data_IF_910404201506
#
_entry.id   IF_910404201506
#
_cell.length_a   1.000
_cell.length_b   1.000
_cell.length_c   1.000
_cell.angle_alpha   90.00
_cell.angle_beta   90.00
_cell.angle_gamma   90.00
#
_symmetry.space_group_name_H-M   'P 1'
#
loop_
_entity.id
_entity.type
_entity.pdbx_description
1 polymer ?
#
# COMPACT_ATOMS: atom_id res chain seq x y z
N UNK A 1 -29.61 15.61 18.40
CA UNK A 1 -27.95 16.28 18.59
C UNK A 1 -26.72 15.64 18.04
N UNK A 2 -26.42 14.17 18.08
CA UNK A 2 -25.07 13.51 17.53
C UNK A 2 -25.02 14.03 16.30
N UNK A 3 -25.57 14.23 15.30
CA UNK A 3 -24.54 14.90 13.41
C UNK A 3 -24.15 16.20 13.63
N UNK A 4 -24.43 17.22 14.81
CA UNK A 4 -23.49 18.51 15.14
C UNK A 4 -22.35 18.65 15.74
N UNK A 5 -22.40 17.52 16.56
CA UNK A 5 -21.05 17.13 17.63
C UNK A 5 -20.31 16.37 16.59
N UNK A 6 -20.65 15.35 16.17
CA UNK A 6 -19.71 15.05 14.65
C UNK A 6 -19.05 15.58 13.76
N UNK A 7 -20.14 16.86 13.21
CA UNK A 7 -19.67 17.57 12.36
C UNK A 7 -18.66 18.66 12.93
N UNK A 8 -19.11 18.91 14.19
CA UNK A 8 -18.05 19.78 14.79
C UNK A 8 -16.55 18.90 15.36
N UNK A 9 -16.83 17.88 15.28
CA UNK A 9 -15.35 16.98 16.08
C UNK A 9 -14.49 16.50 14.19
N UNK A 10 -15.48 16.63 13.35
CA UNK A 10 -14.67 17.06 12.15
C UNK A 10 -14.51 17.85 11.67
N UNK A 11 -14.61 18.87 12.37
CA UNK A 11 -14.22 20.29 12.48
C UNK A 11 -12.27 20.68 12.85
N UNK A 12 -12.29 20.44 14.27
CA UNK A 12 -11.59 19.77 14.69
C UNK A 12 -10.54 19.09 14.20
N UNK A 13 -11.03 17.74 13.42
CA UNK A 13 -9.97 17.16 12.88
C UNK A 13 -9.58 17.61 11.39
N UNK A 14 -9.71 18.87 11.33
CA UNK A 14 -9.53 19.48 9.86
C UNK A 14 -9.36 18.78 8.73
N UNK A 15 -10.92 18.28 8.42
CA UNK A 15 -11.37 17.30 7.86
C UNK A 15 -12.04 17.99 6.83
N UNK A 16 -12.22 19.62 7.14
CA UNK A 16 -13.48 20.14 6.26
C UNK A 16 -11.97 21.40 5.09
N UNK A 17 -11.16 21.56 5.88
CA UNK A 17 -10.46 22.48 5.44
C UNK A 17 -10.20 22.44 3.54
N UNK A 18 -10.31 23.92 3.02
CA UNK A 18 -10.38 23.60 1.25
C UNK A 18 -11.05 22.75 1.12
N UNK A 19 -12.06 22.29 1.50
CA UNK A 19 -13.45 21.37 1.00
C UNK A 19 -14.62 21.96 1.07
N UNK A 20 -15.44 21.14 0.35
CA UNK A 20 -16.91 21.20 -0.02
C UNK A 20 -17.78 20.86 1.40
N UNK A 21 -17.76 22.27 2.35
CA UNK A 21 -19.03 21.30 3.71
C UNK A 21 -20.26 20.54 3.20
N UNK A 22 -20.42 20.67 2.66
CA UNK A 22 -22.10 19.83 2.38
C UNK A 22 -21.33 18.15 2.44
N UNK A 23 -20.66 17.77 1.50
CA UNK A 23 -20.12 16.22 2.00
C UNK A 23 -20.07 16.20 2.98
N UNK A 24 -19.46 17.08 4.28
CA UNK A 24 -19.07 16.39 5.70
C UNK A 24 -20.06 16.34 6.21
N UNK A 25 -21.07 17.15 5.98
CA UNK A 25 -22.65 16.90 6.72
C UNK A 25 -23.19 15.99 6.17
N UNK A 26 -23.22 15.89 4.93
CA UNK A 26 -23.45 14.72 4.57
C UNK A 26 -23.14 13.36 5.39
N UNK A 27 -21.36 13.16 5.73
CA UNK A 27 -20.91 11.78 6.60
C UNK A 27 -21.50 11.72 7.71
N UNK A 28 -21.58 13.52 8.66
CA UNK A 28 -21.76 13.40 10.28
C UNK A 28 -23.66 12.72 9.97
N UNK A 29 -24.49 13.40 9.10
CA UNK A 29 -25.71 12.64 9.00
C UNK A 29 -26.02 11.20 9.19
N UNK A 30 -25.11 10.57 7.76
CA UNK A 30 -24.89 9.23 7.79
C UNK A 30 -24.53 8.28 9.17
N UNK A 31 -23.34 9.20 9.47
CA UNK A 31 -23.05 8.30 10.46
C UNK A 31 -23.86 8.53 11.87
N UNK A 32 -24.17 9.34 12.36
CA UNK A 32 -25.30 9.57 13.32
C UNK A 32 -26.34 9.00 13.12
N UNK A 33 -27.14 9.03 11.96
CA UNK A 33 -28.28 7.64 11.38
C UNK A 33 -27.98 6.22 11.96
N UNK A 34 -26.90 5.97 11.58
CA UNK A 34 -26.46 4.75 12.16
C UNK A 34 -26.34 4.51 13.64
N UNK A 35 -25.37 5.54 14.04
CA UNK A 35 -25.44 5.41 15.83
C UNK A 35 -26.97 5.33 16.04
N UNK A 36 -27.59 5.68 15.91
CA UNK A 36 -29.23 5.71 16.65
C UNK A 36 -30.42 4.40 15.73
N UNK A 37 -29.79 3.75 15.31
CA UNK A 37 -30.45 2.71 14.46
C UNK A 37 -31.36 2.98 13.38
N UNK A 38 -31.29 4.21 13.45
CA UNK A 38 -31.82 5.25 11.74
C UNK A 38 -31.69 4.47 10.56
N UNK A 39 -31.90 3.44 9.40
CA UNK A 39 -31.65 3.11 8.75
C UNK A 39 -32.26 3.59 6.96
N UNK A 40 -30.77 5.13 6.91
CA UNK A 40 -31.20 5.71 5.91
C UNK A 40 -30.00 5.15 4.48
N UNK A 41 -30.44 5.18 3.20
CA UNK A 41 -29.34 4.90 2.07
C UNK A 41 -28.45 6.16 1.80
N UNK A 42 -27.30 5.79 1.47
CA UNK A 42 -26.50 6.82 0.75
C UNK A 42 -26.96 7.48 -0.22
N UNK A 43 -28.11 7.24 -1.05
CA UNK A 43 -28.72 7.77 -2.19
C UNK A 43 -29.91 8.85 -1.53
N UNK A 44 -30.23 8.64 -0.68
CA UNK A 44 -30.78 9.38 0.43
C UNK A 44 -30.75 10.78 0.88
N UNK A 45 -29.49 10.70 1.11
CA UNK A 45 -28.32 11.19 2.05
C UNK A 45 -28.04 12.73 0.64
N UNK A 46 -27.43 12.17 -0.45
CA UNK A 46 -26.98 12.87 -1.36
C UNK A 46 -27.76 13.57 -2.24
N UNK A 47 -28.95 13.22 -2.21
CA UNK A 47 -30.06 14.04 -2.99
C UNK A 47 -30.45 15.06 -1.90
N UNK A 48 -30.08 15.47 -0.68
CA UNK A 48 -30.27 16.43 0.27
C UNK A 48 -29.06 17.68 -0.02
N UNK A 49 -27.47 16.73 0.48
CA UNK A 49 -26.45 17.82 0.78
C UNK A 49 -25.93 17.93 -0.93
N UNK A 50 -26.51 17.43 -1.81
CA UNK A 50 -25.84 17.67 -3.31
C UNK A 50 -24.84 16.92 -3.40
N UNK A 51 -23.90 16.09 -3.55
CA UNK A 51 -22.60 16.02 -3.31
C UNK A 51 -22.34 14.14 -4.15
N UNK A 52 -21.36 14.04 -4.82
CA UNK A 52 -21.09 12.75 -5.73
C UNK A 52 -21.12 11.89 -4.54
N UNK A 53 -21.79 10.61 -5.12
CA UNK A 53 -21.61 9.27 -3.80
C UNK A 53 -20.06 8.51 -3.53
N UNK A 54 -19.21 9.14 -4.30
CA UNK A 54 -17.79 9.15 -4.78
C UNK A 54 -17.05 9.79 -2.91
N UNK A 55 -17.77 11.01 -3.39
CA UNK A 55 -17.57 12.20 -2.67
C UNK A 55 -17.80 12.02 -1.23
N UNK A 56 -19.30 11.38 -1.08
CA UNK A 56 -19.48 11.27 0.35
C UNK A 56 -18.52 9.89 0.85
N UNK A 57 -18.47 9.13 0.53
CA UNK A 57 -17.58 8.00 0.53
C UNK A 57 -16.52 7.78 0.59
N UNK A 58 -15.34 8.83 0.17
CA UNK A 58 -14.51 9.82 0.32
C UNK A 58 -14.25 10.08 2.24
N UNK A 59 -15.21 11.10 2.15
CA UNK A 59 -15.34 11.57 3.89
C UNK A 59 -15.33 10.63 4.57
N UNK A 60 -16.28 9.61 4.82
CA UNK A 60 -16.28 8.55 5.53
C UNK A 60 -15.70 7.36 5.91
N UNK A 61 -14.71 7.68 4.70
CA UNK A 61 -12.96 6.17 5.05
C UNK A 61 -12.10 7.72 6.01
N UNK A 62 -12.37 8.86 5.63
CA UNK A 62 -11.26 10.45 5.76
C UNK A 62 -11.58 9.79 7.81
N UNK A 63 -13.13 9.84 7.66
CA UNK A 63 -13.36 9.88 9.20
C UNK A 63 -13.31 8.87 9.86
N UNK A 64 -13.09 7.51 9.33
CA UNK A 64 -12.54 5.84 9.73
C UNK A 64 -11.50 6.29 10.28
N UNK A 65 -10.34 6.91 9.47
CA UNK A 65 -8.91 7.26 10.01
C UNK A 65 -8.80 8.07 10.98
N UNK A 66 -9.59 8.73 11.62
CA UNK A 66 -9.55 9.35 12.94
C UNK A 66 -9.70 8.66 14.29
N UNK A 67 -8.86 8.92 15.25
CA UNK A 67 -9.31 8.41 16.54
C UNK A 67 -10.88 7.89 17.16
N UNK A 68 -11.34 9.50 16.82
CA UNK A 68 -13.02 9.74 17.08
C UNK A 68 -13.82 8.53 16.30
N UNK A 69 -13.52 7.38 15.50
CA UNK A 69 -13.88 6.68 14.80
C UNK A 69 -13.98 5.26 15.68
N UNK A 70 -13.09 5.39 16.97
CA UNK A 70 -12.75 4.13 17.86
C UNK A 70 -13.33 4.09 18.68
N UNK A 71 -14.05 5.11 18.99
CA UNK A 71 -14.85 4.83 20.09
C UNK A 71 -16.06 4.46 20.10
N UNK A 72 -16.96 3.98 20.85
CA UNK A 72 -18.13 3.41 21.19
C UNK A 72 -19.19 4.78 20.97
N UNK A 73 -20.25 4.73 20.86
CA UNK A 73 -21.50 5.44 20.95
C UNK A 73 -21.57 6.44 22.32
N UNK A 74 -21.53 5.30 23.32
CA UNK A 74 -21.50 5.78 24.65
C UNK A 74 -20.24 6.94 25.20
N UNK A 75 -18.92 6.60 24.50
CA UNK A 75 -17.76 7.26 25.13
C UNK A 75 -17.90 8.53 24.11
N UNK A 76 -18.43 8.68 22.60
CA UNK A 76 -18.16 9.80 22.07
C UNK A 76 -19.09 10.87 22.26
N UNK A 77 -20.55 10.16 23.11
CA UNK A 77 -21.72 11.38 23.77
C UNK A 77 -20.59 11.77 25.19
N UNK A 78 -19.84 10.95 25.54
CA UNK A 78 -19.46 11.32 27.22
C UNK A 78 -17.87 12.46 26.94
N UNK A 79 -17.13 11.91 26.25
CA UNK A 79 -15.85 12.31 26.07
C UNK A 79 -15.29 13.52 24.68
N UNK A 80 -14.88 14.17 25.05
CA UNK A 80 -14.28 15.17 23.95
C UNK A 80 -12.85 14.55 23.68
N UNK A 81 -12.27 14.28 22.76
CA UNK A 81 -10.79 13.97 22.59
C UNK A 81 -10.11 15.75 21.84
N UNK A 82 -8.83 15.63 23.19
CA UNK A 82 -8.43 16.72 22.57
C UNK A 82 -7.16 17.05 21.72
N UNK A 83 -6.97 15.99 21.21
CA UNK A 83 -6.25 15.81 20.01
C UNK A 83 -6.61 16.19 18.69
N UNK A 84 -5.98 16.60 18.06
CA UNK A 84 -6.32 17.10 16.42
C UNK A 84 -5.56 16.14 15.39
N UNK A 85 -6.15 15.98 14.43
CA UNK A 85 -5.89 15.16 13.37
C UNK A 85 -5.54 16.84 12.04
N UNK A 86 -4.40 15.86 11.54
CA UNK A 86 -3.62 16.81 10.34
C UNK A 86 -4.95 16.44 8.72
N UNK A 87 -5.29 17.68 8.42
CA UNK A 87 -5.77 17.09 7.18
C UNK A 87 -5.56 16.26 5.98
N UNK A 88 -6.68 15.94 5.70
CA UNK A 88 -6.44 14.43 4.46
C UNK A 88 -5.34 15.29 3.43
N UNK A 89 -5.39 16.50 2.96
CA UNK A 89 -4.29 16.32 2.23
C UNK A 89 -2.88 16.32 2.44
N UNK A 90 -2.25 16.50 3.82
CA UNK A 90 -1.02 16.74 4.20
C UNK A 90 -0.96 15.31 4.15
N UNK A 91 -1.90 13.67 5.11
CA UNK A 91 -1.67 12.54 5.19
C UNK A 91 -1.42 11.93 4.24
N UNK A 92 -2.38 12.34 2.85
CA UNK A 92 -2.14 11.81 1.55
C UNK A 92 -0.81 12.02 0.82
N UNK A 93 0.02 13.51 1.12
CA UNK A 93 1.25 14.09 0.98
C UNK A 93 2.22 13.12 1.45
N UNK A 94 2.40 13.10 2.67
CA UNK A 94 3.46 12.03 3.45
C UNK A 94 2.82 10.99 3.68
N UNK A 95 1.96 10.06 3.49
CA UNK A 95 1.54 8.40 2.65
C UNK A 95 2.36 8.22 1.37
N UNK A 96 2.21 9.34 0.22
CA UNK A 96 2.79 9.50 -0.83
C UNK A 96 4.58 9.22 -0.82
N UNK A 97 5.27 10.19 0.35
CA UNK A 97 6.85 10.06 0.00
C UNK A 97 6.73 8.89 0.43
N UNK A 98 6.54 8.67 1.62
CA UNK A 98 6.35 7.24 2.66
C UNK A 98 6.42 6.18 1.55
N UNK A 99 5.62 5.88 0.60
CA UNK A 99 5.45 4.86 -0.23
C UNK A 99 6.56 5.02 -1.05
N UNK A 100 6.99 6.29 -1.73
CA UNK A 100 7.88 6.33 -2.78
C UNK A 100 9.67 5.91 -2.01
N UNK A 101 9.52 6.34 -0.80
CA UNK A 101 10.91 5.92 -0.29
C UNK A 101 10.84 4.19 0.19
N UNK A 102 9.95 3.18 0.49
CA UNK A 102 10.02 1.81 0.34
C UNK A 102 10.35 1.87 -0.86
N UNK A 103 9.42 1.88 -1.64
CA UNK A 103 9.70 1.69 -3.25
C UNK A 103 11.33 1.65 -3.69
N UNK A 104 11.92 2.79 -3.18
CA UNK A 104 13.12 3.18 -3.70
C UNK A 104 13.93 1.84 -3.14
N UNK A 105 13.72 1.94 -1.75
CA UNK A 105 14.47 1.43 -0.98
C UNK A 105 14.19 -0.16 -1.38
N UNK A 106 13.49 -1.15 -1.53
CA UNK A 106 13.06 -2.24 -2.27
C UNK A 106 13.83 -2.35 -3.84
N UNK A 107 14.08 -1.48 -4.00
CA UNK A 107 14.59 -1.60 -5.65
C UNK A 107 15.72 -1.75 -5.37
N UNK A 108 16.50 -0.53 -4.58
CA UNK A 108 17.99 -1.07 -4.07
C UNK A 108 18.31 -2.03 -3.64
N UNK A 109 17.24 -2.68 -2.69
CA UNK A 109 17.69 -4.36 -2.25
C UNK A 109 17.60 -5.49 -3.50
N UNK A 110 16.55 -5.37 -4.40
CA UNK A 110 16.49 -6.24 -5.43
C UNK A 110 17.72 -5.87 -6.19
N UNK A 111 17.98 -4.80 -6.86
CA UNK A 111 19.42 -4.89 -7.48
C UNK A 111 20.56 -5.92 -6.94
N UNK A 112 20.86 -5.65 -5.10
CA UNK A 112 22.08 -5.81 -4.33
C UNK A 112 21.73 -7.37 -4.58
N UNK A 113 20.58 -8.07 -4.43
CA UNK A 113 20.07 -9.31 -4.31
C UNK A 113 20.55 -9.86 -5.95
N UNK A 114 20.16 -9.46 -7.04
CA UNK A 114 20.73 -9.64 -8.47
C UNK A 114 22.21 -10.08 -8.45
N UNK A 115 22.78 -8.53 -7.94
CA UNK A 115 24.37 -9.08 -7.65
C UNK A 115 24.95 -10.10 -6.92
N UNK A 116 24.48 -10.52 -5.84
CA UNK A 116 24.61 -12.02 -5.43
C UNK A 116 24.43 -13.02 -5.76
N UNK A 117 23.53 -13.14 -6.12
CA UNK A 117 23.01 -14.02 -7.35
C UNK A 117 24.02 -14.29 -8.33
N UNK A 118 24.18 -13.26 -8.85
CA UNK A 118 25.10 -13.31 -10.07
C UNK A 118 26.57 -14.09 -10.05
N UNK A 119 27.28 -13.57 -8.42
CA UNK A 119 28.47 -13.98 -7.90
C UNK A 119 28.28 -15.36 -7.52
N UNK A 120 27.26 -15.65 -7.28
CA UNK A 120 26.79 -17.20 -6.63
C UNK A 120 27.26 -17.94 -8.01
N UNK A 121 26.51 -17.38 -9.17
CA UNK A 121 26.27 -18.46 -10.61
C UNK A 121 27.77 -18.59 -10.74
N UNK A 122 28.36 -17.13 -11.25
CA UNK A 122 30.22 -17.06 -11.63
C UNK A 122 30.40 -18.21 -10.68
N UNK A 123 30.35 -18.48 -9.69
CA UNK A 123 31.67 -19.37 -8.40
C UNK A 123 31.12 -20.70 -8.82
N UNK A 124 29.91 -20.95 -9.19
CA UNK A 124 29.54 -22.73 -9.29
C UNK A 124 29.81 -22.93 -11.17
N UNK A 125 30.00 -21.57 -11.79
CA UNK A 125 30.42 -22.12 -13.38
C UNK A 125 31.56 -22.51 -13.52
N UNK A 126 32.59 -21.81 -12.76
CA UNK A 126 34.22 -22.00 -12.26
C UNK A 126 34.28 -23.38 -11.81
N UNK A 127 33.58 -23.51 -10.83
CA UNK A 127 34.03 -24.95 -10.31
C UNK A 127 33.44 -25.94 -10.53
N UNK A 128 32.70 -25.73 -11.60
CA UNK A 128 32.10 -26.95 -12.69
C UNK A 128 32.84 -27.38 -13.64
N UNK A 129 33.87 -26.10 -14.13
CA UNK A 129 34.41 -25.99 -15.05
C UNK A 129 36.05 -26.63 -15.00
N UNK A 130 36.53 -26.32 -13.71
CA UNK A 130 37.40 -27.15 -12.92
C UNK A 130 37.57 -28.32 -12.49
N UNK A 131 36.24 -29.15 -12.28
CA UNK A 131 35.59 -30.52 -11.98
C UNK A 131 35.58 -31.08 -13.49
N UNK A 132 35.58 -30.67 -14.40
CA UNK A 132 35.52 -31.20 -15.61
C UNK A 132 36.81 -32.68 -16.20
N UNK A 133 36.54 -33.73 -16.42
CA UNK A 133 37.90 -34.58 -16.68
C UNK A 133 38.08 -34.25 -17.51
N UNK A 134 39.17 -34.45 -17.67
CA UNK A 134 40.58 -34.32 -19.10
C UNK A 134 40.32 -35.53 -19.75
N UNK A 135 40.13 -34.85 -20.88
CA UNK A 135 39.85 -36.36 -22.20
C UNK A 135 41.03 -36.80 -21.53
N UNK A 136 41.58 -38.12 -21.68
CA UNK A 136 42.62 -38.80 -22.00
C UNK A 136 42.82 -38.96 -23.35
N UNK A 137 43.74 -38.42 -23.99
CA UNK A 137 43.97 -37.90 -25.64
C UNK A 137 44.66 -39.89 -25.55
N UNK A 138 43.87 -40.28 -26.54
CA UNK A 138 44.27 -41.78 -27.19
C UNK A 138 45.21 -41.60 -27.95
N UNK A 139 46.51 -41.81 -27.73
CA UNK A 139 47.49 -41.75 -29.11
C UNK A 139 47.20 -42.80 -29.92
N UNK A 140 46.49 -42.82 -31.32
CA UNK A 140 46.44 -43.28 -32.50
C UNK A 140 47.60 -44.03 -32.58
N UNK A 141 47.64 -45.78 -32.09
CA UNK A 141 49.07 -46.02 -33.08
C UNK A 141 49.18 -46.10 -34.26
N UNK A 142 49.83 -45.41 -35.14
CA UNK A 142 49.98 -45.71 -36.75
C UNK A 142 50.60 -47.00 -36.84
N UNK A 143 49.27 -48.47 -37.40
CA UNK A 143 49.88 -49.55 -37.81
C UNK A 143 50.42 -49.56 -39.27
N UNK A 144 51.58 -49.54 -38.99
CA UNK A 144 52.67 -49.66 -40.18
C UNK A 144 52.00 -50.37 -40.94
N UNK A 145 51.50 -51.04 -42.02
CA UNK A 145 51.08 -51.85 -43.10
C UNK A 145 52.43 -52.07 -43.88
N UNK A 146 52.69 -53.21 -43.42
CA UNK A 146 54.17 -53.45 -44.48
C UNK A 146 54.01 -53.73 -45.68
N UNK A 147 55.04 -53.99 -46.90
CA UNK A 147 54.82 -53.92 -48.15
C UNK A 147 54.06 -54.84 -48.83
N UNK A 148 53.48 -54.88 -49.71
CA UNK A 148 52.50 -55.57 -50.53
C UNK A 148 53.63 -56.80 -51.49
N UNK A 149 53.17 -58.00 -51.56
CA UNK A 149 54.08 -58.93 -52.48
C UNK A 149 53.11 -58.97 -53.21
N UNK A 150 53.40 -59.04 -54.99
CA UNK A 150 52.72 -59.56 -55.75
C UNK A 150 51.48 -60.15 -55.83
#
# INVERSE_FOLDING_TARGET
MTALRLLQRMKRDWMHTGRRPSGLCGAALLVAARMHDFRRTVKEVIRVVKVCESTLRKRLTEFEDTPTSQLTIDEFMKIDLEEECDPPSFTAGQKKLKIQQLEKALSKKLEDFEGEISSYQDEIEIELENSRPKAKVHKRVHIHQGPRAW
#
